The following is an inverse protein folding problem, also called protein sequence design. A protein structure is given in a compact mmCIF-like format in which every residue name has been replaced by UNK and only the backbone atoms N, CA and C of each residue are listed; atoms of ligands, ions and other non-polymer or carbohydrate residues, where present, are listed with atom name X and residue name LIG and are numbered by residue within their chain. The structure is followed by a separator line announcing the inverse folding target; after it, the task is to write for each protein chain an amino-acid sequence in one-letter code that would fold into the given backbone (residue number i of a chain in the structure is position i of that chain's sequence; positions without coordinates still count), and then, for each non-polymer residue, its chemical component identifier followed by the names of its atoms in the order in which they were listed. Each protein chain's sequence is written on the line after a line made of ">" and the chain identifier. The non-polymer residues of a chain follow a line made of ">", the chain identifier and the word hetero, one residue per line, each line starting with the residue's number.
data_IF_361717129980
#
_entry.id   IF_361717129980
#
_cell.length_a   1.000
_cell.length_b   1.000
_cell.length_c   1.000
_cell.angle_alpha   90.00
_cell.angle_beta   90.00
_cell.angle_gamma   90.00
#
_symmetry.space_group_name_H-M   'P 1'
#
loop_
_entity.id
_entity.type
_entity.pdbx_description
1 polymer ?
#
# COMPACT_ATOMS: atom_id res chain seq x y z
N UNK A 1 28.17 26.28 -24.57
CA UNK A 1 26.62 27.01 -24.69
C UNK A 1 25.52 25.60 -24.79
N UNK A 2 26.31 24.74 -25.60
CA UNK A 2 25.01 23.81 -25.70
C UNK A 2 24.56 23.08 -24.41
N UNK A 3 25.79 22.61 -23.84
CA UNK A 3 25.72 21.11 -23.03
C UNK A 3 24.66 21.54 -21.38
N UNK A 4 25.27 23.12 -21.34
CA UNK A 4 24.05 23.50 -19.91
C UNK A 4 22.64 23.31 -20.61
N UNK A 5 22.28 23.60 -21.79
CA UNK A 5 20.70 23.35 -22.44
C UNK A 5 20.18 22.14 -22.37
N UNK A 6 21.11 21.13 -22.91
CA UNK A 6 20.67 19.85 -22.75
C UNK A 6 20.71 19.29 -21.30
N UNK A 7 21.33 19.63 -20.27
CA UNK A 7 21.31 19.34 -18.95
C UNK A 7 20.41 20.34 -17.99
N UNK A 8 19.94 21.89 -18.62
CA UNK A 8 18.54 22.21 -17.89
C UNK A 8 17.24 21.50 -18.41
N UNK A 9 17.11 21.01 -20.20
CA UNK A 9 16.44 20.31 -20.58
C UNK A 9 15.79 19.17 -20.33
N UNK A 10 16.85 18.30 -19.15
CA UNK A 10 16.99 17.22 -18.94
C UNK A 10 16.30 17.34 -17.49
N UNK A 11 17.12 18.00 -16.80
CA UNK A 11 16.21 18.60 -15.25
C UNK A 11 15.24 18.87 -15.33
N UNK A 12 14.40 19.83 -16.24
CA UNK A 12 13.06 20.15 -16.47
C UNK A 12 12.10 18.79 -16.58
N UNK A 13 12.51 17.97 -17.99
CA UNK A 13 11.77 16.63 -17.97
C UNK A 13 11.86 15.57 -16.72
N UNK A 14 12.86 15.49 -16.26
CA UNK A 14 12.88 14.44 -15.08
C UNK A 14 12.12 15.21 -13.80
N UNK A 15 11.74 16.43 -13.67
CA UNK A 15 11.45 17.42 -12.57
C UNK A 15 9.34 17.06 -13.33
N UNK A 16 9.30 17.23 -14.46
CA UNK A 16 7.73 16.83 -14.75
C UNK A 16 7.74 15.67 -14.55
N UNK A 17 8.05 14.20 -15.19
CA UNK A 17 8.38 12.85 -14.85
C UNK A 17 8.03 12.69 -13.69
N UNK A 18 8.55 13.11 -12.90
CA UNK A 18 8.65 12.95 -11.25
C UNK A 18 7.58 13.15 -10.46
N UNK A 19 6.72 14.57 -11.06
CA UNK A 19 5.36 15.04 -10.43
C UNK A 19 4.19 14.55 -11.07
N UNK A 20 4.59 13.68 -12.47
CA UNK A 20 3.36 12.90 -12.64
C UNK A 20 2.92 11.77 -12.68
N UNK A 21 4.58 11.05 -12.35
CA UNK A 21 4.54 9.78 -11.63
C UNK A 21 4.48 9.60 -10.40
N UNK A 22 3.97 10.66 -9.08
CA UNK A 22 4.24 10.44 -7.88
C UNK A 22 2.84 9.99 -7.39
N UNK A 23 2.41 8.81 -8.04
CA UNK A 23 1.28 8.16 -7.68
C UNK A 23 2.08 6.90 -7.45
N UNK A 24 2.16 6.23 -6.13
CA UNK A 24 1.92 4.84 -5.83
C UNK A 24 1.84 4.58 -4.32
N UNK A 25 0.95 4.05 -3.74
CA UNK A 25 0.35 3.47 -2.58
C UNK A 25 1.56 2.51 -2.42
N UNK A 26 2.99 2.71 -1.68
CA UNK A 26 3.54 1.83 -1.53
C UNK A 26 3.10 1.40 -0.07
N UNK A 27 2.57 0.13 0.22
CA UNK A 27 2.32 -0.60 0.93
C UNK A 27 2.82 0.12 2.90
N UNK A 28 3.94 0.49 2.62
CA UNK A 28 5.03 0.61 4.11
C UNK A 28 4.74 2.13 4.19
N UNK A 29 4.04 2.91 3.60
CA UNK A 29 3.89 4.46 3.95
C UNK A 29 3.21 5.11 3.14
N UNK A 30 1.91 5.68 3.47
CA UNK A 30 1.32 6.92 3.38
C UNK A 30 -0.25 7.57 3.70
N UNK A 31 -0.23 8.52 4.81
CA UNK A 31 -1.13 9.03 5.30
C UNK A 31 -2.85 8.91 3.97
N UNK A 32 -2.72 8.38 2.89
CA UNK A 32 -3.61 8.20 2.05
C UNK A 32 -3.95 6.83 1.63
N UNK A 33 -3.48 6.12 2.27
CA UNK A 33 -3.85 4.72 2.28
C UNK A 33 -4.88 4.60 3.49
N UNK A 34 -6.15 3.81 2.78
CA UNK A 34 -7.24 2.93 3.37
C UNK A 34 -7.09 2.62 4.69
N UNK A 35 -7.04 3.21 5.78
CA UNK A 35 -6.65 2.74 7.32
C UNK A 35 -7.20 1.09 7.55
N UNK A 36 -6.27 0.02 7.11
CA UNK A 36 -6.47 -1.28 7.01
C UNK A 36 -6.37 -1.63 8.72
N UNK A 37 -7.39 -2.16 8.99
CA UNK A 37 -7.40 -2.42 10.84
C UNK A 37 -6.51 -3.58 10.59
N UNK A 38 -5.77 -3.64 12.01
CA UNK A 38 -5.43 -5.22 12.60
C UNK A 38 -6.21 -6.67 11.96
N UNK A 39 -6.19 -7.69 12.36
CA UNK A 39 -6.88 -8.71 12.08
C UNK A 39 -7.44 -9.05 13.71
N UNK A 40 -8.55 -10.29 13.67
CA UNK A 40 -8.75 -10.27 14.89
C UNK A 40 -10.32 -9.32 15.60
N UNK A 41 -11.45 -10.20 16.41
CA UNK A 41 -12.44 -9.80 16.74
C UNK A 41 -12.23 -8.56 17.51
N UNK A 42 -10.74 -8.51 18.37
CA UNK A 42 -10.84 -7.27 19.24
C UNK A 42 -10.69 -6.18 18.47
N UNK A 43 -10.56 -6.17 16.71
CA UNK A 43 -10.75 -4.81 16.07
C UNK A 43 -12.01 -4.79 15.30
N UNK A 44 -13.03 -5.35 15.67
CA UNK A 44 -14.43 -5.59 15.03
C UNK A 44 -15.26 -4.55 15.30
N UNK A 45 -15.82 -3.58 14.94
CA UNK A 45 -16.75 -3.16 15.85
C UNK A 45 -17.71 -3.72 16.04
N UNK A 46 -18.10 -4.95 15.33
CA UNK A 46 -19.24 -5.97 15.92
C UNK A 46 -19.01 -7.19 15.70
N UNK A 47 -18.01 -7.98 16.92
CA UNK A 47 -17.24 -9.20 16.76
C UNK A 47 -18.25 -10.30 16.68
N UNK A 48 -18.11 -11.62 15.58
CA UNK A 48 -19.40 -12.35 15.91
C UNK A 48 -18.70 -13.21 17.34
N UNK A 49 -20.05 -13.90 17.76
CA UNK A 49 -19.73 -15.21 18.99
C UNK A 49 -18.61 -16.14 19.21
N UNK A 50 -18.49 -16.55 17.87
CA UNK A 50 -17.40 -18.05 17.80
C UNK A 50 -16.13 -16.87 16.65
N UNK A 51 -15.27 -17.40 16.94
CA UNK A 51 -13.65 -16.93 15.93
C UNK A 51 -12.73 -17.75 16.03
N UNK A 52 -12.61 -18.64 15.04
CA UNK A 52 -12.04 -20.09 15.03
C UNK A 52 -10.32 -18.97 14.33
N UNK A 53 -9.71 -20.47 13.77
CA UNK A 53 -8.08 -20.40 12.95
C UNK A 53 -8.65 -19.70 11.60
N UNK A 54 -9.35 -20.58 11.20
CA UNK A 54 -9.94 -20.34 9.87
C UNK A 54 -10.34 -18.32 9.43
N UNK A 55 -11.31 -18.28 10.40
CA UNK A 55 -11.68 -16.98 10.26
C UNK A 55 -10.37 -15.85 10.78
N UNK A 56 -9.53 -16.10 11.69
CA UNK A 56 -8.12 -15.44 11.67
C UNK A 56 -7.60 -15.17 10.80
N UNK A 57 -7.11 -16.66 10.02
CA UNK A 57 -6.18 -16.60 8.77
C UNK A 57 -7.06 -16.00 7.20
N UNK A 58 -8.24 -16.18 7.18
CA UNK A 58 -8.88 -15.30 6.64
C UNK A 58 -8.76 -13.70 6.82
N UNK A 59 -8.81 -13.54 8.03
CA UNK A 59 -8.84 -11.80 8.26
C UNK A 59 -7.37 -11.42 7.33
N UNK A 60 -6.28 -11.97 8.39
CA UNK A 60 -5.14 -11.58 7.93
C UNK A 60 -4.38 -11.39 6.63
N UNK A 61 -5.10 -12.47 5.47
CA UNK A 61 -5.23 -12.21 3.87
C UNK A 61 -5.47 -11.15 3.65
N UNK A 62 -6.17 -10.19 4.52
CA UNK A 62 -6.47 -8.91 3.36
C UNK A 62 -5.70 -7.89 4.26
N UNK A 63 -4.86 -7.22 3.13
CA UNK A 63 -5.44 -6.50 1.66
C UNK A 63 -4.83 -8.03 0.67
N UNK A 64 -3.56 -8.04 1.19
CA UNK A 64 -2.68 -8.87 0.04
C UNK A 64 -2.93 -9.97 -0.45
N UNK A 65 -4.26 -10.35 -0.09
CA UNK A 65 -5.40 -11.85 -0.93
C UNK A 65 -4.23 -12.52 -1.00
N UNK A 66 -3.45 -13.23 -0.68
CA UNK A 66 -2.94 -14.22 -0.93
C UNK A 66 -3.29 -15.91 0.30
N UNK A 67 -3.31 -16.83 -0.22
CA UNK A 67 -4.25 -17.70 0.71
C UNK A 67 -2.88 -18.23 1.63
N UNK A 68 -3.74 -18.17 3.13
CA UNK A 68 -3.02 -18.52 4.26
C UNK A 68 -1.98 -19.66 4.02
N UNK A 69 -0.98 -19.37 4.15
CA UNK A 69 0.44 -20.61 4.13
C UNK A 69 0.67 -21.75 5.24
N UNK A 70 -0.55 -22.22 5.76
CA UNK A 70 -0.81 -23.46 6.89
C UNK A 70 -0.57 -24.67 6.01
N UNK A 71 0.23 -25.31 5.69
CA UNK A 71 0.58 -26.47 5.45
C UNK A 71 0.81 -27.54 6.60
#
# INVERSE_FOLDING_TARGET
>A
MGLFRALLVGAAGFALYKYVTKERCDVVSSADCPDVRDAGPENMTNPPRSWDKEDEASDESFPASDPPATY
#
